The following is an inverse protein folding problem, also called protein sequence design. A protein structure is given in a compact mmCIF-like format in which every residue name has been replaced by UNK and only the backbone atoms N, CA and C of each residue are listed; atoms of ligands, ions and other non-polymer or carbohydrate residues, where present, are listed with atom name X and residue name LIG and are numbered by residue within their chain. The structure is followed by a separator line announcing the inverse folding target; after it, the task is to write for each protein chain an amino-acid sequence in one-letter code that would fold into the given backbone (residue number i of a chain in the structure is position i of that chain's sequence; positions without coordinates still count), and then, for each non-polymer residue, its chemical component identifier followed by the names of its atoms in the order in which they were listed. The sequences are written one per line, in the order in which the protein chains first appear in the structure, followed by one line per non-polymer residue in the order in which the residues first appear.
data_IF_325503935142
#
_entry.id   IF_325503935142
#
_cell.length_a   1.000
_cell.length_b   1.000
_cell.length_c   1.000
_cell.angle_alpha   90.00
_cell.angle_beta   90.00
_cell.angle_gamma   90.00
#
_symmetry.space_group_name_H-M   'P 1'
#
loop_
_entity.id
_entity.type
_entity.pdbx_description
1 polymer ?
#
# COMPACT_ATOMS: atom_id res chain seq x y z
N UNK A 1 -13.24 9.18 26.29
CA UNK A 1 -13.46 9.36 25.09
C UNK A 1 -13.39 8.19 24.12
N UNK A 2 -14.02 8.86 22.91
CA UNK A 2 -13.73 7.45 21.93
C UNK A 2 -12.60 7.09 21.36
N UNK A 3 -12.23 6.56 20.96
CA UNK A 3 -10.60 5.83 20.42
C UNK A 3 -10.73 5.93 19.42
N UNK A 4 -11.42 6.72 18.50
CA UNK A 4 -11.24 7.04 17.06
C UNK A 4 -12.27 8.21 17.08
N UNK A 5 -12.26 9.48 18.01
CA UNK A 5 -12.60 10.75 17.54
C UNK A 5 -11.74 11.53 16.67
N UNK A 6 -12.36 11.64 15.68
CA UNK A 6 -11.18 12.69 14.69
C UNK A 6 -9.92 12.10 14.30
N UNK A 7 -9.84 10.59 14.58
CA UNK A 7 -8.79 9.74 13.66
C UNK A 7 -9.04 8.36 13.04
N UNK A 8 -8.75 8.41 11.72
CA UNK A 8 -9.17 6.74 11.01
C UNK A 8 -7.72 6.47 10.55
N UNK A 9 -7.19 5.98 11.33
CA UNK A 9 -5.72 5.09 10.97
C UNK A 9 -6.00 4.18 10.04
N UNK A 10 -4.67 4.07 9.86
CA UNK A 10 -4.46 2.70 8.56
C UNK A 10 -4.29 1.36 9.32
N UNK A 11 -5.10 0.36 9.15
CA UNK A 11 -5.36 -0.70 9.85
C UNK A 11 -4.73 -1.79 8.65
N UNK A 12 -4.35 -2.46 9.57
CA UNK A 12 -4.06 -3.99 9.05
C UNK A 12 -5.23 -4.58 7.65
N UNK A 13 -6.73 -4.36 7.91
CA UNK A 13 -6.98 -5.10 6.77
C UNK A 13 -6.79 -4.01 5.17
N UNK A 14 -6.34 -2.92 5.32
CA UNK A 14 -5.75 -1.99 4.43
C UNK A 14 -4.48 -2.44 3.81
N UNK A 15 -3.63 -3.07 4.42
CA UNK A 15 -2.22 -3.99 3.95
C UNK A 15 -2.90 -4.75 3.31
N UNK A 16 -3.68 -5.96 3.98
CA UNK A 16 -3.89 -7.31 3.36
C UNK A 16 -4.72 -6.64 2.71
N UNK A 17 -6.12 -5.75 1.90
CA UNK A 17 -5.63 -5.93 0.53
C UNK A 17 -4.69 -5.66 -0.41
N UNK A 18 -3.85 -4.54 -0.06
CA UNK A 18 -3.00 -4.19 -1.03
C UNK A 18 -1.94 -5.49 -1.15
N UNK A 19 -1.44 -6.71 -0.03
CA UNK A 19 -0.85 -7.58 -0.54
C UNK A 19 -1.77 -8.34 -1.47
N UNK A 20 -2.94 -8.53 -1.20
CA UNK A 20 -3.26 -9.29 -2.26
C UNK A 20 -3.58 -8.75 -4.07
N UNK A 21 -3.46 -7.48 -3.94
CA UNK A 21 -3.55 -6.89 -5.41
C UNK A 21 -4.63 -6.20 -5.20
N UNK A 22 -5.65 -5.52 -3.92
CA UNK A 22 -7.65 -5.52 -4.15
C UNK A 22 -7.05 -4.00 -4.73
N UNK A 23 -7.67 -3.20 -5.58
CA UNK A 23 -8.25 -1.95 -5.50
C UNK A 23 -9.09 -1.91 -4.20
N UNK A 24 -8.63 -0.46 -3.58
CA UNK A 24 -9.56 -0.41 -2.67
C UNK A 24 -10.29 0.79 -2.69
N UNK A 25 -11.89 1.04 -2.54
CA UNK A 25 -12.50 2.05 -2.74
C UNK A 25 -13.00 2.07 -1.54
N UNK A 26 -13.43 3.72 -1.27
CA UNK A 26 -13.83 4.02 0.30
C UNK A 26 -12.96 4.81 0.63
N UNK A 27 -13.75 5.67 1.45
CA UNK A 27 -12.69 7.00 2.51
C UNK A 27 -11.63 6.82 2.31
N UNK A 28 -10.54 7.26 2.19
CA UNK A 28 -9.47 7.63 2.74
C UNK A 28 -9.06 7.85 4.14
N UNK A 29 -8.38 7.05 4.97
CA UNK A 29 -8.20 7.19 6.54
C UNK A 29 -7.03 8.53 6.56
N UNK A 30 -7.67 9.23 7.55
CA UNK A 30 -6.49 10.36 7.58
C UNK A 30 -5.74 10.17 9.04
N UNK A 31 -5.08 10.74 9.62
CA UNK A 31 -4.37 10.79 11.12
C UNK A 31 -2.72 10.95 10.34
N UNK A 32 -2.14 11.19 11.80
CA UNK A 32 -0.69 11.49 11.60
C UNK A 32 -0.15 10.46 10.76
N UNK A 33 0.76 10.58 9.94
CA UNK A 33 2.10 9.83 8.78
C UNK A 33 1.04 8.97 8.29
N UNK A 34 -0.25 9.21 7.97
CA UNK A 34 -1.10 8.17 6.97
C UNK A 34 -0.66 8.68 5.59
N UNK A 35 -0.86 9.74 5.30
CA UNK A 35 -0.73 10.04 3.85
C UNK A 35 0.69 9.54 3.37
N UNK A 36 1.79 9.32 4.15
CA UNK A 36 3.16 8.85 3.33
C UNK A 36 3.21 7.43 3.77
N UNK A 37 2.30 7.08 3.99
CA UNK A 37 1.91 5.49 4.40
C UNK A 37 1.05 4.92 3.04
N UNK A 38 0.66 6.15 2.38
CA UNK A 38 -0.32 5.65 1.16
C UNK A 38 -0.06 6.38 0.05
N UNK A 39 1.25 6.97 0.10
CA UNK A 39 1.77 7.68 -1.21
C UNK A 39 2.29 6.88 -2.38
N UNK A 40 1.42 6.63 -2.66
CA UNK A 40 1.25 5.99 -4.28
C UNK A 40 -0.06 6.49 -5.34
N UNK A 41 -0.08 6.27 -6.32
CA UNK A 41 -1.43 6.47 -7.16
C UNK A 41 -2.24 5.16 -7.19
N UNK A 42 -3.40 5.27 -6.66
CA UNK A 42 -4.49 4.76 -6.53
C UNK A 42 -4.55 3.83 -5.08
N UNK A 43 -3.54 4.07 -4.32
CA UNK A 43 -3.71 3.18 -3.10
C UNK A 43 -5.13 3.44 -2.52
N UNK A 44 -5.67 4.00 -2.55
CA UNK A 44 -7.33 3.73 -2.58
C UNK A 44 -7.95 5.13 -3.21
N UNK A 45 -9.40 4.81 -3.77
CA UNK A 45 -9.95 5.45 -4.85
C UNK A 45 -11.08 5.74 -4.04
N UNK A 46 -11.52 7.28 -3.78
CA UNK A 46 -12.92 8.13 -3.13
C UNK A 46 -13.87 7.35 -3.81
N UNK A 47 -15.00 6.47 -2.90
CA UNK A 47 -16.10 6.71 -3.46
C UNK A 47 -17.07 8.03 -3.66
N UNK A 48 -17.65 7.60 -4.20
CA UNK A 48 -18.43 9.22 -4.50
C UNK A 48 -19.76 9.16 -3.57
N UNK A 49 -19.93 10.11 -3.18
CA UNK A 49 -21.44 10.66 -2.20
C UNK A 49 -22.57 11.04 -2.93
N UNK A 50 -23.60 9.84 -3.14
CA UNK A 50 -24.98 9.87 -3.87
C UNK A 50 -25.45 9.30 -5.01
N UNK A 51 -26.14 9.39 -5.67
CA UNK A 51 -26.72 8.26 -6.25
C UNK A 51 -26.22 8.28 -7.70
N UNK A 52 -24.88 8.30 -8.07
CA UNK A 52 -24.20 7.74 -9.21
C UNK A 52 -22.95 6.53 -8.41
N UNK A 53 -23.57 5.86 -7.36
CA UNK A 53 -22.18 5.09 -6.88
C UNK A 53 -22.33 4.11 -7.34
N UNK A 54 -23.46 3.29 -8.01
CA UNK A 54 -23.85 2.15 -8.34
C UNK A 54 -22.65 2.26 -10.16
N UNK A 55 -23.68 3.95 -10.93
CA UNK A 55 -22.63 3.52 -12.22
C UNK A 55 -21.13 3.71 -12.43
N UNK A 56 -20.56 4.07 -10.91
CA UNK A 56 -19.22 4.69 -10.79
C UNK A 56 -18.78 3.21 -10.36
N UNK A 57 -19.27 2.15 -9.58
CA UNK A 57 -18.61 1.10 -9.51
C UNK A 57 -18.59 0.10 -10.52
N UNK A 58 -19.89 0.08 -11.72
CA UNK A 58 -20.00 -0.16 -12.91
C UNK A 58 -18.79 -0.19 -13.86
N UNK A 59 -18.56 1.09 -13.98
CA UNK A 59 -17.41 1.62 -14.92
C UNK A 59 -15.78 1.29 -14.10
N UNK A 60 -15.54 1.21 -13.09
CA UNK A 60 -14.47 0.87 -12.69
C UNK A 60 -14.56 -0.49 -12.62
N UNK A 61 -15.54 -1.71 -12.93
CA UNK A 61 -15.43 -2.88 -12.83
C UNK A 61 -15.26 -3.03 -14.69
N UNK A 62 -15.51 -1.92 -15.26
CA UNK A 62 -15.59 -2.12 -16.59
C UNK A 62 -14.10 -2.38 -17.54
N UNK A 63 -13.69 -1.36 -16.13
CA UNK A 63 -11.93 -0.91 -16.83
C UNK A 63 -10.77 -2.37 -16.17
N UNK A 64 -10.80 -3.31 -16.98
CA UNK A 64 -10.36 -4.26 -16.36
C UNK A 64 -8.92 -3.88 -16.66
N UNK A 65 -7.98 -2.90 -17.71
CA UNK A 65 -6.73 -3.28 -17.64
C UNK A 65 -6.58 -1.83 -16.31
N UNK A 66 -7.20 -1.00 -16.01
CA UNK A 66 -7.00 -0.52 -14.88
C UNK A 66 -6.97 -1.51 -13.71
N UNK A 67 -7.62 -2.11 -13.61
CA UNK A 67 -7.63 -2.89 -12.44
C UNK A 67 -6.86 -3.47 -12.28
N UNK A 68 -6.16 -4.47 -13.22
CA UNK A 68 -4.81 -5.46 -13.47
C UNK A 68 -3.61 -4.40 -13.02
N UNK A 69 -3.87 -3.08 -13.79
CA UNK A 69 -2.43 -2.55 -13.34
C UNK A 69 -2.51 -2.24 -11.96
N UNK A 70 -3.88 -1.73 -11.35
CA UNK A 70 -3.76 -1.03 -10.11
C UNK A 70 -3.54 -1.82 -8.68
N UNK A 71 -3.95 -3.83 -9.50
CA UNK A 71 -3.79 -4.37 -8.62
C UNK A 71 -2.16 -4.74 -8.08
N UNK A 72 -1.56 -4.85 -9.38
CA UNK A 72 0.22 -4.96 -9.15
C UNK A 72 0.76 -4.14 -8.81
N UNK A 73 0.25 -2.71 -8.86
CA UNK A 73 0.66 -1.39 -7.95
C UNK A 73 0.91 -1.71 -6.77
N UNK A 74 -0.52 -2.23 -6.52
CA UNK A 74 -1.12 -2.21 -4.81
C UNK A 74 -0.02 -3.19 -4.25
N UNK A 75 0.22 -4.53 -4.64
CA UNK A 75 0.85 -5.27 -4.26
C UNK A 75 2.29 -5.00 -4.03
N UNK A 76 2.98 -4.49 -5.28
CA UNK A 76 4.38 -4.06 -5.11
C UNK A 76 4.63 -3.30 -4.37
N UNK A 77 3.87 -1.99 -4.05
CA UNK A 77 3.69 -0.96 -3.08
C UNK A 77 3.76 -1.59 -1.89
N UNK A 78 2.95 -2.07 -1.37
CA UNK A 78 2.60 -2.92 0.10
C UNK A 78 3.89 -4.14 0.02
N UNK A 79 4.49 -4.86 -1.17
CA UNK A 79 5.95 -5.60 -0.65
C UNK A 79 6.66 -4.18 0.14
N UNK A 80 6.78 -3.49 -1.25
CA UNK A 80 8.34 -2.81 -0.68
C UNK A 80 8.43 -1.40 0.30
N UNK A 81 7.16 -1.26 0.90
CA UNK A 81 6.82 -0.42 1.78
C UNK A 81 6.36 -0.77 3.39
N UNK A 82 5.62 -1.63 3.46
CA UNK A 82 5.02 -2.21 4.13
C UNK A 82 5.61 -3.40 4.76
N UNK A 83 6.15 -4.36 4.66
CA UNK A 83 6.93 -5.44 4.95
C UNK A 83 7.65 -4.90 6.52
N UNK A 84 6.97 -5.85 7.43
CA UNK A 84 7.77 -5.80 8.69
C UNK A 84 9.01 -5.80 8.97
N UNK A 85 9.71 -6.45 7.62
CA UNK A 85 11.58 -6.50 7.66
C UNK A 85 11.78 -4.90 8.07
N UNK A 86 11.53 -4.15 6.80
CA UNK A 86 11.70 -2.76 7.22
C UNK A 86 11.51 -2.06 8.46
N UNK A 87 9.96 -2.18 9.18
CA UNK A 87 10.10 -1.70 10.54
C UNK A 87 11.03 -2.33 11.45
N UNK A 88 11.63 -3.64 11.18
CA UNK A 88 12.58 -4.18 12.42
C UNK A 88 14.01 -3.48 11.78
N UNK A 89 13.78 -3.21 10.89
CA UNK A 89 15.51 -2.44 10.47
C UNK A 89 15.35 -0.60 11.41
N UNK A 90 14.64 0.09 10.97
CA UNK A 90 13.96 1.22 11.57
C UNK A 90 14.34 0.86 13.12
N UNK A 91 13.48 -0.11 14.15
CA UNK A 91 13.37 -0.28 15.35
C UNK A 91 14.79 -0.84 15.84
N UNK A 92 15.83 -1.35 15.08
CA UNK A 92 17.10 -1.77 15.45
C UNK A 92 17.96 -0.48 15.67
N UNK A 93 17.96 0.36 14.21
CA UNK A 93 18.59 1.46 13.99
C UNK A 93 18.17 2.63 15.60
N UNK A 94 16.58 2.73 15.89
CA UNK A 94 16.50 3.57 16.95
C UNK A 94 17.34 3.24 18.30
N UNK A 95 16.96 1.70 18.87
CA UNK A 95 17.45 1.15 19.97
C UNK A 95 18.85 1.26 19.40
N UNK A 96 19.99 1.61 18.75
CA UNK A 96 21.35 1.52 18.31
C UNK A 96 21.64 0.12 18.91
N UNK A 97 20.91 -0.92 18.14
CA UNK A 97 21.17 -2.32 18.31
C UNK A 97 22.01 -2.41 16.90
N UNK A 98 23.04 -3.78 16.82
CA UNK A 98 23.80 -4.29 15.45
C UNK A 98 22.29 -4.93 14.53
N UNK A 99 22.81 -4.08 13.62
CA UNK A 99 21.59 -5.03 12.41
C UNK A 99 22.36 -6.04 12.18
N UNK A 100 21.34 -7.35 11.91
CA UNK A 100 21.57 -8.73 11.51
C UNK A 100 21.58 -9.35 9.76
N UNK A 101 23.05 -9.58 9.72
CA UNK A 101 23.01 -9.16 8.16
C UNK A 101 21.95 -10.41 7.49
N UNK A 102 21.03 -11.32 7.92
CA UNK A 102 20.23 -11.93 7.55
C UNK A 102 19.23 -11.03 7.01
N UNK A 103 18.84 -10.13 8.23
CA UNK A 103 17.83 -9.45 8.13
C UNK A 103 17.72 -8.46 6.93
N UNK A 104 19.47 -8.04 6.59
CA UNK A 104 19.95 -7.02 5.44
C UNK A 104 19.39 -8.20 3.98
N UNK A 105 19.91 -9.04 3.82
CA UNK A 105 19.92 -10.28 3.31
C UNK A 105 18.10 -10.46 2.65
N UNK A 106 17.28 -10.89 3.72
CA UNK A 106 16.00 -10.93 3.38
C UNK A 106 15.33 -9.63 2.44
N UNK A 107 15.55 -8.30 3.26
CA UNK A 107 15.46 -7.21 2.92
C UNK A 107 15.67 -7.44 1.19
N UNK A 108 17.14 -7.17 1.21
CA UNK A 108 17.36 -7.24 -0.81
C UNK A 108 16.75 -8.28 -1.55
N UNK A 109 16.28 -9.69 -0.98
CA UNK A 109 15.61 -10.58 -1.85
C UNK A 109 14.09 -9.88 -1.90
N UNK A 110 13.46 -9.17 -0.79
CA UNK A 110 12.15 -8.18 -1.04
C UNK A 110 12.46 -7.27 -2.31
N UNK A 111 13.28 -6.36 -2.20
CA UNK A 111 13.58 -5.65 -2.83
C UNK A 111 13.81 -5.95 -4.56
N UNK A 112 14.35 -7.14 -4.58
CA UNK A 112 14.46 -7.82 -6.43
C UNK A 112 13.60 -8.14 -6.66
N UNK A 113 12.63 -9.07 -5.58
CA UNK A 113 11.51 -9.25 -5.90
C UNK A 113 10.18 -8.27 -6.38
N UNK A 114 10.23 -7.16 -5.90
CA UNK A 114 9.25 -5.89 -6.15
C UNK A 114 10.01 -5.21 -7.52
N UNK A 115 11.06 -4.98 -7.33
CA UNK A 115 11.65 -4.51 -8.88
C UNK A 115 11.07 -5.26 -9.83
N UNK A 116 11.40 -6.80 -9.75
CA UNK A 116 10.87 -7.71 -11.17
C UNK A 116 10.02 -7.43 -11.47
N UNK A 117 8.70 -6.96 -10.00
CA UNK A 117 7.46 -7.23 -10.93
C UNK A 117 6.58 -5.69 -10.85
N UNK A 118 7.65 -4.41 -10.70
CA UNK A 118 7.25 -3.38 -10.98
C UNK A 118 7.62 -3.11 -12.92
N UNK A 119 9.03 -4.11 -13.03
CA UNK A 119 9.26 -4.13 -14.76
C UNK A 119 8.90 -4.87 -15.07
N UNK A 120 7.94 -6.54 -14.75
CA UNK A 120 6.81 -6.91 -16.00
C UNK A 120 5.73 -6.46 -15.60
N UNK A 121 5.34 -5.22 -14.90
CA UNK A 121 4.24 -4.59 -14.86
C UNK A 121 4.07 -3.18 -15.93
N UNK A 122 5.33 -3.16 -15.92
CA UNK A 122 5.47 -1.69 -16.65
C UNK A 122 4.68 -0.53 -15.92
N UNK A 123 5.09 -0.57 -14.76
CA UNK A 123 4.49 0.61 -13.58
C UNK A 123 5.56 1.90 -13.52
N UNK A 124 5.49 2.67 -13.83
CA UNK A 124 6.81 4.13 -14.07
C UNK A 124 7.06 4.02 -12.20
N UNK A 125 8.23 4.10 -12.36
CA UNK A 125 9.31 4.40 -10.83
C UNK A 125 9.22 5.64 -10.40
N UNK A 126 8.12 5.82 -9.83
CA UNK A 126 8.41 7.79 -9.22
C UNK A 126 9.95 7.23 -7.61
N UNK A 127 10.65 7.99 -8.10
CA UNK A 127 11.90 7.84 -6.69
C UNK A 127 11.86 8.98 -6.09
#
# INVERSE_FOLDING_TARGET
MPRFYQDSPLLYRWLEGWLYGCTIVGKRPFGSGVAELMDWENSAIDFPRGSNAVEFLESLLADQDFLQQNSLRNHCECLLRHDWRYRLRDLLAIASLPFPARLDAEIQALQQKGDRLLEECRIPIYF
#
